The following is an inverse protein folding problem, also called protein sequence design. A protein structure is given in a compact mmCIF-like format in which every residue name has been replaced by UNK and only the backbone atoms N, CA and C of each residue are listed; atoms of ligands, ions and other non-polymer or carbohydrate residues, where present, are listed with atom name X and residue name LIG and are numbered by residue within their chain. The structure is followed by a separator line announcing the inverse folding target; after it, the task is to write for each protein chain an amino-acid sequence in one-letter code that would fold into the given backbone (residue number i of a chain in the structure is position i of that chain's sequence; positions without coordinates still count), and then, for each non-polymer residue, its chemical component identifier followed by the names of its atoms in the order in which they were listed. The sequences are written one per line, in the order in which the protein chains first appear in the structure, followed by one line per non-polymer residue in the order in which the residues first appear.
data_IF_838470945456
#
_entry.id   IF_838470945456
#
_cell.length_a   1.000
_cell.length_b   1.000
_cell.length_c   1.000
_cell.angle_alpha   90.00
_cell.angle_beta   90.00
_cell.angle_gamma   90.00
#
_symmetry.space_group_name_H-M   'P 1'
#
loop_
_entity.id
_entity.type
_entity.pdbx_description
1 polymer ?
#
# COMPACT_ATOMS: atom_id res chain seq x y z
N UNK A 1 -16.31 4.79 -12.03
CA UNK A 1 -14.41 4.64 -12.08
C UNK A 1 -14.88 3.48 -11.00
N UNK A 2 -14.41 2.65 -11.86
CA UNK A 2 -14.49 0.89 -11.72
C UNK A 2 -13.28 0.95 -10.41
N UNK A 3 -12.05 1.14 -9.81
CA UNK A 3 -11.10 1.16 -9.19
C UNK A 3 -10.51 2.38 -9.29
N UNK A 4 -10.02 2.65 -7.85
CA UNK A 4 -8.76 3.86 -7.61
C UNK A 4 -7.93 3.19 -6.84
N UNK A 5 -6.67 4.23 -6.63
CA UNK A 5 -5.40 3.54 -6.18
C UNK A 5 -4.98 4.59 -5.31
N UNK A 6 -4.00 4.89 -4.40
CA UNK A 6 -3.63 5.63 -3.25
C UNK A 6 -2.11 5.34 -3.57
N UNK A 7 -0.88 5.84 -3.61
CA UNK A 7 0.21 5.62 -3.37
C UNK A 7 0.52 6.44 -2.16
N UNK A 8 1.25 5.32 -1.57
CA UNK A 8 1.64 5.92 0.07
C UNK A 8 3.56 5.72 0.30
N UNK A 9 4.09 7.19 0.57
CA UNK A 9 5.51 6.80 0.76
C UNK A 9 5.41 7.32 2.31
N UNK A 10 6.79 6.40 2.76
CA UNK A 10 6.78 6.36 4.39
C UNK A 10 8.65 6.42 4.17
N UNK A 11 9.03 7.92 4.92
CA UNK A 11 10.40 7.91 4.63
C UNK A 11 11.29 7.07 5.55
N UNK A 12 12.16 6.70 5.28
CA UNK A 12 13.18 6.07 6.28
C UNK A 12 13.29 5.43 7.56
N UNK A 13 13.14 4.77 8.51
CA UNK A 13 12.81 4.38 10.02
C UNK A 13 11.31 5.70 10.64
N UNK A 14 10.75 5.98 9.71
CA UNK A 14 8.93 6.44 9.78
C UNK A 14 8.42 5.62 10.05
N UNK A 15 6.89 5.90 10.88
CA UNK A 15 5.84 5.07 10.69
C UNK A 15 4.05 5.76 10.72
N UNK A 16 3.61 5.12 10.04
CA UNK A 16 2.77 6.02 10.07
C UNK A 16 1.48 4.72 10.31
N UNK A 17 0.31 5.14 10.76
CA UNK A 17 -1.16 4.63 10.83
C UNK A 17 -1.77 4.99 9.56
N UNK A 18 -2.69 4.46 9.23
CA UNK A 18 -3.54 4.51 8.05
C UNK A 18 -5.21 4.07 8.17
N UNK A 19 -6.10 4.61 7.78
CA UNK A 19 -7.47 3.96 7.94
C UNK A 19 -7.79 4.22 6.45
N UNK A 20 -8.73 3.06 5.75
CA UNK A 20 -9.48 2.90 4.37
C UNK A 20 -10.44 2.69 4.68
N UNK A 21 -11.75 3.22 3.69
CA UNK A 21 -12.91 3.31 3.53
C UNK A 21 -13.17 1.69 3.58
N UNK A 22 -12.63 0.99 2.58
CA UNK A 22 -12.80 -0.49 2.38
C UNK A 22 -11.51 -1.35 2.33
N UNK A 23 -11.73 -2.45 1.62
CA UNK A 23 -10.70 -3.80 1.82
C UNK A 23 -9.57 -2.84 0.43
N UNK A 24 -8.64 -3.65 0.16
CA UNK A 24 -7.61 -2.91 -0.74
C UNK A 24 -6.43 -4.47 -0.53
N UNK A 25 -5.70 -4.14 -2.15
CA UNK A 25 -4.78 -4.40 -2.05
C UNK A 25 -3.62 -3.83 -2.45
N UNK A 26 -2.07 -4.68 -2.02
CA UNK A 26 -1.37 -3.50 -1.50
C UNK A 26 -0.21 -4.50 -2.43
N UNK A 27 0.61 -3.23 -3.05
CA UNK A 27 2.18 -3.52 -4.25
C UNK A 27 3.03 -2.99 -3.89
N UNK A 28 3.99 -3.67 -2.71
CA UNK A 28 5.16 -2.94 -2.56
C UNK A 28 5.93 -2.40 -3.77
N UNK A 29 5.94 -1.26 -4.00
CA UNK A 29 6.64 -1.11 -5.49
C UNK A 29 8.68 -0.83 -4.95
N UNK A 30 8.24 -0.05 -4.22
CA UNK A 30 10.01 -0.25 -3.68
C UNK A 30 10.08 0.08 -1.71
N UNK A 31 11.82 -0.36 -1.53
CA UNK A 31 11.63 -0.27 -0.44
C UNK A 31 11.69 -1.65 0.42
N UNK A 32 11.36 -1.41 1.92
CA UNK A 32 11.79 -3.30 2.76
C UNK A 32 10.65 -2.12 4.27
N UNK A 33 9.52 -2.88 4.69
CA UNK A 33 9.13 -2.56 5.65
C UNK A 33 8.49 -3.46 6.76
N UNK A 34 7.20 -3.26 6.93
CA UNK A 34 6.18 -3.86 7.56
C UNK A 34 4.87 -3.30 7.62
N UNK A 35 3.32 -4.13 7.59
CA UNK A 35 2.58 -3.90 7.91
C UNK A 35 1.95 -4.83 8.81
N UNK A 36 2.32 -4.43 10.36
CA UNK A 36 2.02 -4.92 11.71
C UNK A 36 2.95 -5.87 11.77
N UNK A 37 2.42 -7.16 11.39
CA UNK A 37 3.44 -8.33 11.72
C UNK A 37 3.89 -9.15 10.31
N UNK A 38 3.64 -8.51 9.26
CA UNK A 38 3.79 -9.06 7.78
C UNK A 38 4.58 -8.20 7.18
N UNK A 39 6.05 -8.81 7.14
CA UNK A 39 7.22 -8.29 6.51
C UNK A 39 6.85 -7.55 5.14
N UNK A 40 7.37 -6.66 4.41
CA UNK A 40 7.15 -6.33 3.09
C UNK A 40 8.35 -5.93 2.55
N UNK A 41 8.86 -6.13 0.93
CA UNK A 41 10.49 -6.30 0.72
C UNK A 41 9.79 -6.43 -0.91
N UNK A 42 10.39 -4.72 -1.63
CA UNK A 42 10.07 -5.32 -2.91
C UNK A 42 11.48 -6.19 -3.46
N UNK A 43 11.16 -6.94 -3.86
CA UNK A 43 12.18 -7.81 -4.50
C UNK A 43 12.94 -7.38 -6.06
N UNK A 44 13.76 -7.39 -6.41
CA UNK A 44 14.90 -7.15 -7.71
C UNK A 44 14.57 -7.93 -8.27
N UNK A 45 14.46 -9.44 -8.11
CA UNK A 45 14.32 -10.87 -8.72
C UNK A 45 13.10 -11.81 -7.87
N UNK A 46 12.40 -12.23 -8.95
CA UNK A 46 11.69 -13.46 -8.55
C UNK A 46 11.79 -14.49 -9.14
N UNK A 47 11.74 -15.60 -8.69
CA UNK A 47 11.40 -17.09 -9.47
C UNK A 47 10.60 -17.47 -8.95
N UNK A 48 9.98 -18.85 -10.07
CA UNK A 48 8.75 -19.48 -10.20
C UNK A 48 9.08 -20.32 -9.10
N UNK A 49 7.98 -20.45 -8.12
CA UNK A 49 7.74 -21.04 -7.11
C UNK A 49 8.28 -20.05 -5.67
N UNK A 50 9.01 -19.39 -6.10
CA UNK A 50 9.47 -18.60 -4.54
C UNK A 50 7.69 -17.72 -3.90
N UNK A 51 8.30 -17.29 -2.76
CA UNK A 51 6.67 -16.43 -2.02
C UNK A 51 8.08 -15.34 -1.51
N UNK A 52 6.89 -13.96 -2.39
CA UNK A 52 7.35 -12.70 -1.87
C UNK A 52 6.75 -12.48 -0.89
N UNK A 53 7.09 -11.14 -0.87
CA UNK A 53 6.70 -10.28 0.29
C UNK A 53 5.94 -8.72 -0.13
N UNK A 54 5.90 -8.50 -2.10
CA UNK A 54 5.52 -7.16 -2.35
C UNK A 54 4.14 -7.48 -2.15
N UNK A 55 3.38 -8.31 -1.79
CA UNK A 55 2.04 -8.07 -2.32
C UNK A 55 1.33 -8.58 -0.83
N UNK A 56 0.00 -7.34 -0.60
CA UNK A 56 -0.83 -7.70 1.07
C UNK A 56 -1.83 -7.18 0.62
N UNK A 57 -3.03 -8.43 0.77
CA UNK A 57 -4.25 -7.97 0.96
C UNK A 57 -4.48 -7.20 2.65
N UNK A 58 -5.41 -6.26 2.63
CA UNK A 58 -5.98 -5.79 4.15
C UNK A 58 -7.25 -5.60 3.56
N UNK A 59 -7.89 -6.69 4.76
CA UNK A 59 -9.13 -6.80 5.33
C UNK A 59 -10.10 -5.28 5.05
N UNK A 60 -11.56 -5.30 4.70
CA UNK A 60 -12.01 -4.37 5.00
C UNK A 60 -12.33 -4.01 6.97
N UNK A 61 -12.00 -4.70 7.45
CA UNK A 61 -12.49 -4.58 8.85
C UNK A 61 -11.35 -4.11 9.57
N UNK A 62 -10.00 -4.96 8.55
CA UNK A 62 -8.86 -3.75 9.38
C UNK A 62 -8.52 -2.52 8.88
N UNK A 63 -8.87 -2.23 7.65
CA UNK A 63 -8.65 -0.87 6.97
C UNK A 63 -9.73 -0.32 8.05
N UNK A 64 -10.62 -0.28 8.14
CA UNK A 64 -11.78 0.60 9.06
C UNK A 64 -10.57 0.70 10.71
N UNK A 65 -10.37 -0.06 11.18
CA UNK A 65 -10.05 -0.13 12.44
C UNK A 65 -8.49 0.69 12.44
N UNK A 66 -7.88 0.72 10.90
CA UNK A 66 -6.63 1.25 10.66
C UNK A 66 -5.54 0.59 11.20
N UNK A 67 -4.32 0.46 10.73
CA UNK A 67 -3.21 -0.43 10.50
C UNK A 67 -2.05 0.25 10.48
N UNK A 68 -0.83 0.01 10.89
CA UNK A 68 0.52 0.59 11.02
C UNK A 68 1.12 0.63 10.04
N UNK A 69 1.98 1.33 9.08
CA UNK A 69 2.72 0.70 8.52
C UNK A 69 4.41 1.51 8.56
N UNK A 70 5.02 0.28 8.69
CA UNK A 70 6.77 1.11 9.32
C UNK A 70 7.70 0.77 8.24
N UNK A 71 8.34 1.75 7.83
CA UNK A 71 9.90 1.30 7.03
C UNK A 71 11.04 1.10 7.87
N UNK A 72 11.69 0.30 7.64
CA UNK A 72 12.66 -0.64 8.49
C UNK A 72 14.12 -0.61 7.55
N UNK A 73 14.07 0.28 6.35
CA UNK A 73 15.09 0.89 5.63
C UNK A 73 15.90 2.23 5.96
N UNK A 74 16.82 2.40 6.28
CA UNK A 74 17.90 3.74 6.92
C UNK A 74 17.77 4.25 5.75
N UNK A 75 17.74 4.50 4.43
CA UNK A 75 18.37 5.33 3.38
C UNK A 75 16.93 5.28 2.26
N UNK A 76 16.65 4.17 2.05
CA UNK A 76 15.29 4.42 0.90
C UNK A 76 13.89 4.23 1.50
N UNK A 77 13.08 5.49 0.56
CA UNK A 77 11.74 5.30 0.95
C UNK A 77 11.10 3.65 0.56
N UNK A 78 10.37 3.49 1.72
CA UNK A 78 9.15 2.32 1.37
C UNK A 78 7.71 3.33 0.65
N UNK A 79 7.30 2.73 -0.62
CA UNK A 79 6.44 2.89 -1.50
C UNK A 79 5.79 1.98 -1.79
N UNK A 80 4.12 1.97 -1.31
CA UNK A 80 2.91 1.43 -1.40
C UNK A 80 2.36 1.42 -2.24
N UNK A 81 1.27 0.95 -3.29
CA UNK A 81 0.13 1.41 -4.04
C UNK A 81 -0.92 0.88 -3.57
N UNK A 82 -1.97 1.13 -3.39
CA UNK A 82 -2.85 0.96 -2.36
C UNK A 82 -4.29 0.80 -3.64
N UNK A 83 -5.12 -0.52 -3.68
CA UNK A 83 -5.69 -0.31 -4.75
C UNK A 83 -6.94 -0.72 -4.21
N UNK A 84 -8.46 -0.15 -5.07
CA UNK A 84 -9.41 -0.05 -3.77
C UNK A 84 -10.47 -0.40 -5.24
N UNK A 85 -11.45 -1.31 -5.02
CA UNK A 85 -13.02 -1.86 -5.60
C UNK A 85 -13.96 -0.44 -5.43
N UNK A 86 -15.02 -0.80 -6.53
CA UNK A 86 -15.57 0.08 -6.45
C UNK A 86 -16.61 0.89 -5.64
N UNK A 87 -16.40 2.16 -5.39
CA UNK A 87 -17.54 2.70 -4.33
C UNK A 87 -17.06 2.92 -3.25
N UNK A 88 -15.55 2.60 -3.30
CA UNK A 88 -14.77 2.90 -1.52
C UNK A 88 -14.26 4.15 -1.83
N UNK A 89 -14.04 4.87 -3.05
CA UNK A 89 -13.59 5.90 -2.27
C UNK A 89 -14.52 6.73 -3.55
N UNK A 90 -15.58 7.34 -3.21
CA UNK A 90 -16.46 8.26 -4.06
C UNK A 90 -16.12 9.64 -4.35
N UNK A 91 -14.71 9.96 -3.56
CA UNK A 91 -14.03 11.64 -3.65
C UNK A 91 -12.77 11.00 -4.32
N UNK A 92 -12.74 10.19 -5.02
CA UNK A 92 -11.73 10.24 -6.36
C UNK A 92 -11.75 11.02 -7.17
N UNK A 93 -10.37 11.46 -7.42
CA UNK A 93 -10.52 12.75 -8.80
C UNK A 93 -10.79 12.02 -9.91
N UNK A 94 -11.68 12.60 -10.88
CA UNK A 94 -12.20 11.81 -12.18
C UNK A 94 -11.09 11.68 -13.05
N UNK A 95 -10.87 11.06 -14.02
CA UNK A 95 -9.55 10.78 -14.65
C UNK A 95 -9.52 12.26 -15.34
N UNK A 96 -8.28 12.80 -15.75
CA UNK A 96 -8.31 13.88 -16.27
C UNK A 96 -8.58 15.35 -15.19
N UNK A 97 -8.88 15.28 -13.70
CA UNK A 97 -8.91 16.36 -13.26
C UNK A 97 -7.73 17.30 -12.75
N UNK A 98 -6.40 16.49 -12.62
CA UNK A 98 -5.46 17.04 -12.90
C UNK A 98 -4.95 18.25 -13.95
N UNK A 99 -5.50 18.36 -14.94
CA UNK A 99 -5.63 19.46 -16.20
C UNK A 99 -6.38 20.41 -15.57
N UNK A 100 -6.80 20.75 -14.45
CA UNK A 100 -7.85 21.64 -14.12
C UNK A 100 -7.08 22.92 -13.08
#
# INVERSE_FOLDING_TARGET
QLFSAKELTVMPGKKVTIKDNGASGVIVTQGRGRIGKLPLECPSLIRFGEMTEDEVFITEKRAKEGYEVENLAEECPLILLRYFGPGVNPQAPKVGDHKK
#
